data_IF_721610988830
#
_entry.id   IF_721610988830
#
_cell.length_a   1.000
_cell.length_b   1.000
_cell.length_c   1.000
_cell.angle_alpha   90.00
_cell.angle_beta   90.00
_cell.angle_gamma   90.00
#
_symmetry.space_group_name_H-M   'P 1'
#
loop_
_entity.id
_entity.type
_entity.pdbx_description
1 polymer ?
#
# COMPACT_ATOMS: atom_id res chain seq x y z
N UNK A 1 -46.15 79.00 6.65
CA UNK A 1 -46.28 77.29 6.15
C UNK A 1 -45.89 76.89 4.73
N UNK A 2 -44.81 76.05 4.63
CA UNK A 2 -44.80 75.22 3.74
C UNK A 2 -43.80 74.30 3.32
N UNK A 3 -44.01 72.93 3.64
CA UNK A 3 -42.62 72.32 3.70
C UNK A 3 -42.49 71.16 2.04
N UNK A 4 -41.20 71.43 1.93
CA UNK A 4 -40.27 70.49 0.95
C UNK A 4 -39.47 69.96 1.63
N UNK A 5 -39.20 68.96 1.63
CA UNK A 5 -38.10 67.53 2.03
C UNK A 5 -37.72 67.27 0.78
N UNK A 6 -36.40 67.72 0.19
CA UNK A 6 -35.79 66.78 -0.80
C UNK A 6 -34.60 66.13 -0.24
N UNK A 7 -34.62 65.40 0.32
CA UNK A 7 -33.24 64.47 0.51
C UNK A 7 -32.55 63.47 -0.86
N UNK A 8 -31.37 63.66 -0.61
CA UNK A 8 -30.25 63.25 -1.77
C UNK A 8 -28.81 63.15 -0.76
N UNK A 9 -29.22 61.28 -1.09
CA UNK A 9 -27.60 60.86 -0.70
C UNK A 9 -27.02 61.17 -0.79
N UNK A 10 -24.97 61.34 -0.45
CA UNK A 10 -24.15 61.08 -1.00
C UNK A 10 -22.49 61.13 -0.11
N UNK A 11 -22.27 59.44 0.29
CA UNK A 11 -21.17 59.63 0.21
C UNK A 11 -20.35 59.91 1.84
N UNK A 12 -19.82 59.36 2.50
CA UNK A 12 -18.42 58.96 2.92
C UNK A 12 -17.88 57.49 3.51
N UNK A 13 -17.15 56.37 2.84
CA UNK A 13 -16.93 55.44 2.98
C UNK A 13 -16.68 54.94 4.61
N UNK A 14 -17.32 53.76 4.69
CA UNK A 14 -16.24 52.72 5.94
C UNK A 14 -15.13 52.12 5.28
N UNK A 15 -14.00 52.91 5.68
CA UNK A 15 -12.50 52.31 5.74
C UNK A 15 -12.20 51.08 6.05
N UNK A 16 -12.19 50.12 5.48
CA UNK A 16 -11.78 48.52 5.99
C UNK A 16 -10.91 48.30 6.62
N UNK A 17 -11.32 48.11 7.54
CA UNK A 17 -10.08 47.00 8.45
C UNK A 17 -9.36 46.02 7.89
N UNK A 18 -8.20 46.63 6.61
CA UNK A 18 -7.79 45.00 6.75
C UNK A 18 -6.74 43.97 7.64
N UNK A 19 -7.87 43.36 8.49
CA UNK A 19 -7.70 42.12 8.80
C UNK A 19 -6.34 41.15 7.76
N UNK A 20 -5.53 41.37 8.16
CA UNK A 20 -4.29 40.84 7.77
C UNK A 20 -4.63 39.52 7.37
N UNK A 21 -4.96 38.85 6.83
CA UNK A 21 -5.04 36.87 6.44
C UNK A 21 -3.67 36.50 6.02
N UNK A 22 -3.16 36.07 7.62
CA UNK A 22 -2.41 35.40 7.86
C UNK A 22 -2.99 34.08 6.99
N UNK A 23 -2.01 34.28 5.91
CA UNK A 23 -1.97 33.19 5.50
C UNK A 23 -0.44 32.47 6.06
N UNK A 24 -1.00 31.65 6.76
CA UNK A 24 -0.59 30.24 7.81
C UNK A 24 -0.70 29.21 6.17
N UNK A 25 0.56 29.02 5.69
CA UNK A 25 0.79 28.06 4.76
C UNK A 25 0.17 26.93 5.41
N UNK A 26 -0.63 26.18 4.55
CA UNK A 26 -0.88 24.73 4.96
C UNK A 26 0.58 23.93 5.52
N UNK A 27 0.12 24.11 6.14
CA UNK A 27 1.71 23.18 7.26
C UNK A 27 1.57 21.70 6.15
N UNK A 28 2.19 21.26 5.59
CA UNK A 28 2.52 19.83 4.56
C UNK A 28 2.26 19.16 6.26
N UNK A 29 0.74 18.84 6.00
CA UNK A 29 0.75 17.17 6.38
C UNK A 29 1.35 16.31 6.16
N UNK A 30 2.69 16.22 6.07
CA UNK A 30 3.53 15.25 5.99
C UNK A 30 2.37 13.78 6.45
N UNK A 31 1.19 13.57 5.72
CA UNK A 31 0.54 12.33 5.58
C UNK A 31 1.57 11.38 5.26
N UNK A 32 2.06 10.68 6.60
CA UNK A 32 2.50 9.02 6.63
C UNK A 32 2.27 8.40 5.60
N UNK A 33 1.90 8.11 4.00
CA UNK A 33 1.74 7.95 3.01
C UNK A 33 2.16 6.61 3.23
N UNK A 34 1.59 5.15 3.01
CA UNK A 34 1.87 4.18 3.34
C UNK A 34 3.05 3.83 1.93
N UNK A 35 3.76 2.99 2.45
CA UNK A 35 4.07 2.12 0.69
C UNK A 35 3.62 1.21 0.88
N UNK A 36 3.15 0.49 -0.77
CA UNK A 36 2.79 -0.28 -1.47
C UNK A 36 3.85 -1.21 -1.68
N UNK A 37 4.27 -2.49 -1.17
CA UNK A 37 5.01 -3.16 -1.62
C UNK A 37 4.55 -4.59 -2.47
N UNK A 38 4.56 -5.31 -3.54
CA UNK A 38 3.93 -6.25 -4.17
C UNK A 38 4.76 -6.67 -5.03
N UNK A 39 4.77 -8.38 -5.05
CA UNK A 39 5.10 -9.09 -6.02
C UNK A 39 3.56 -9.27 -6.88
N UNK A 40 3.75 -9.99 -8.38
CA UNK A 40 3.11 -10.02 -9.43
C UNK A 40 3.64 -10.46 -10.36
N UNK A 41 3.46 -12.24 -10.50
CA UNK A 41 4.04 -12.86 -11.89
C UNK A 41 2.91 -12.38 -13.31
N UNK A 42 1.27 -12.15 -12.98
CA UNK A 42 0.59 -12.17 -13.90
C UNK A 42 -0.16 -11.09 -13.86
N UNK A 43 0.36 -10.20 -12.84
CA UNK A 43 -0.49 -8.08 -12.91
C UNK A 43 -1.93 -8.52 -11.84
N UNK A 44 -2.39 -9.84 -11.74
CA UNK A 44 -3.27 -9.71 -10.72
C UNK A 44 -3.04 -9.16 -9.45
N UNK A 45 -2.26 -9.41 -8.60
CA UNK A 45 -1.92 -8.88 -7.24
C UNK A 45 -1.20 -7.10 -8.01
N UNK A 46 -0.66 -6.70 -8.94
CA UNK A 46 -0.19 -5.33 -9.24
C UNK A 46 -1.36 -4.31 -9.18
N UNK A 47 -2.66 -4.99 -9.84
CA UNK A 47 -4.01 -4.43 -10.12
C UNK A 47 -4.31 -4.41 -8.58
N UNK A 48 -4.45 -4.93 -7.64
CA UNK A 48 -4.58 -4.78 -6.65
C UNK A 48 -3.65 -3.60 -5.45
N UNK A 49 -2.30 -3.73 -6.04
CA UNK A 49 -1.28 -2.88 -5.18
C UNK A 49 -1.85 -1.19 -5.74
N UNK A 50 -1.80 -1.49 -7.36
CA UNK A 50 -2.02 -0.09 -7.68
C UNK A 50 -3.33 0.80 -7.30
N UNK A 51 -4.18 -0.10 -6.98
CA UNK A 51 -5.90 0.36 -6.21
C UNK A 51 -5.43 0.77 -4.93
N UNK A 52 -4.47 -0.01 -4.14
CA UNK A 52 -4.42 0.35 -2.55
C UNK A 52 -3.52 2.11 -2.79
N UNK A 53 -2.50 2.08 -3.67
CA UNK A 53 -1.63 3.08 -3.78
C UNK A 53 -2.75 4.45 -4.37
N UNK A 54 -3.56 4.55 -5.13
CA UNK A 54 -4.13 5.32 -5.83
C UNK A 54 -5.33 5.61 -4.80
N UNK A 55 -6.14 5.02 -3.78
CA UNK A 55 -6.95 5.23 -2.78
C UNK A 55 -6.42 5.87 -1.67
N UNK A 56 -4.98 5.48 -1.46
CA UNK A 56 -4.26 6.02 -0.08
C UNK A 56 -3.53 7.17 -0.39
N UNK A 57 -3.11 7.66 -1.76
CA UNK A 57 -2.14 8.37 -2.26
C UNK A 57 -0.10 7.52 -1.50
N UNK A 58 -0.27 6.24 -1.58
CA UNK A 58 0.65 5.50 -1.45
C UNK A 58 1.65 5.36 -2.23
N UNK A 59 2.98 5.16 -1.73
CA UNK A 59 3.83 4.96 -2.85
C UNK A 59 3.71 3.42 -2.95
N UNK A 60 4.24 3.29 -4.15
CA UNK A 60 4.02 1.54 -4.93
C UNK A 60 5.57 1.13 -5.50
N UNK A 61 6.19 0.07 -4.65
CA UNK A 61 7.33 -0.84 -5.16
C UNK A 61 7.25 -2.44 -5.24
N UNK A 62 7.68 -2.40 -6.60
CA UNK A 62 7.38 -3.82 -7.36
C UNK A 62 8.79 -4.63 -6.55
N UNK A 63 8.57 -5.91 -6.28
CA UNK A 63 9.36 -7.24 -5.53
C UNK A 63 9.61 -7.71 -7.02
N UNK A 64 10.59 -6.76 -7.81
CA UNK A 64 11.29 -7.95 -8.83
C UNK A 64 12.46 -8.41 -8.69
N UNK A 65 11.51 -9.88 -9.21
CA UNK A 65 12.87 -11.05 -8.81
C UNK A 65 13.70 -10.85 -10.01
N UNK A 66 15.53 -11.25 -9.82
CA UNK A 66 16.55 -11.11 -10.46
C UNK A 66 16.16 -11.20 -12.25
N UNK A 67 15.47 -12.82 -11.96
CA UNK A 67 14.60 -13.43 -13.19
C UNK A 67 13.28 -13.32 -13.15
N UNK A 68 12.61 -12.57 -14.51
CA UNK A 68 10.98 -13.20 -14.11
C UNK A 68 10.86 -14.38 -14.42
N UNK A 69 9.34 -14.87 -13.67
CA UNK A 69 8.74 -15.87 -13.59
C UNK A 69 7.86 -15.96 -14.69
N UNK A 70 8.18 -17.31 -15.85
CA UNK A 70 7.78 -17.83 -17.09
C UNK A 70 6.72 -18.03 -16.91
N UNK A 71 5.42 -18.65 -17.94
CA UNK A 71 4.56 -19.66 -17.67
C UNK A 71 5.13 -21.17 -17.58
N UNK A 72 6.03 -21.81 -18.12
CA UNK A 72 6.18 -23.04 -17.53
C UNK A 72 7.25 -22.89 -15.98
N UNK A 73 7.55 -21.63 -15.63
CA UNK A 73 8.17 -21.65 -14.22
C UNK A 73 6.21 -21.84 -13.28
N UNK A 74 5.64 -20.89 -14.01
CA UNK A 74 4.05 -20.85 -13.20
C UNK A 74 3.65 -22.33 -13.14
N UNK A 75 3.59 -23.27 -14.11
CA UNK A 75 2.98 -24.32 -13.96
C UNK A 75 3.09 -25.16 -12.67
N UNK A 76 2.05 -25.24 -12.09
CA UNK A 76 1.64 -25.74 -11.00
C UNK A 76 1.29 -27.05 -11.07
N UNK A 77 1.42 -27.88 -12.12
CA UNK A 77 1.22 -29.11 -12.30
C UNK A 77 2.66 -29.68 -12.44
N UNK A 78 3.65 -29.01 -13.06
CA UNK A 78 4.97 -29.53 -13.22
C UNK A 78 5.69 -29.49 -11.74
N UNK A 79 5.89 -30.48 -11.52
CA UNK A 79 6.34 -30.85 -9.77
C UNK A 79 8.57 -30.01 -9.92
N UNK A 80 8.21 -30.15 -10.65
CA UNK A 80 9.77 -29.81 -11.26
C UNK A 80 10.11 -28.08 -12.22
N UNK A 81 8.76 -27.50 -12.79
CA UNK A 81 8.81 -25.94 -12.40
C UNK A 81 9.41 -25.51 -11.10
N UNK A 82 9.93 -24.10 -11.56
CA UNK A 82 10.61 -23.00 -10.77
C UNK A 82 9.66 -22.93 -9.41
N UNK A 83 8.19 -22.80 -9.58
CA UNK A 83 7.34 -22.37 -8.44
C UNK A 83 7.01 -23.67 -7.68
N UNK A 84 7.36 -24.58 -8.22
CA UNK A 84 6.83 -25.93 -7.63
C UNK A 84 8.09 -26.11 -6.58
N UNK A 85 9.48 -25.75 -7.50
CA UNK A 85 10.99 -26.22 -6.52
C UNK A 85 10.93 -25.26 -5.48
N UNK A 86 10.75 -24.39 -5.53
CA UNK A 86 10.79 -22.83 -4.73
C UNK A 86 10.00 -22.71 -3.25
N UNK A 87 8.53 -23.34 -3.99
CA UNK A 87 7.41 -23.61 -2.53
C UNK A 87 7.77 -24.87 -2.21
N UNK A 88 8.10 -25.85 -2.53
CA UNK A 88 8.73 -27.37 -1.59
C UNK A 88 10.30 -26.75 -0.86
N UNK A 89 10.60 -26.06 -0.93
CA UNK A 89 11.79 -25.47 -0.17
C UNK A 89 11.61 -24.23 0.69
N UNK A 90 11.41 -23.86 1.76
CA UNK A 90 11.03 -23.34 2.73
C UNK A 90 12.41 -22.25 3.02
N UNK A 91 13.67 -22.81 2.99
CA UNK A 91 14.86 -21.95 2.70
C UNK A 91 14.98 -21.02 1.20
N UNK A 92 14.17 -21.48 0.34
CA UNK A 92 14.75 -21.07 -1.27
C UNK A 92 14.16 -19.03 -0.96
N UNK A 93 15.37 -18.71 -1.97
CA UNK A 93 15.57 -17.14 -1.41
C UNK A 93 15.76 -16.67 -3.12
N UNK A 94 15.00 -16.68 -3.79
CA UNK A 94 14.77 -15.92 -5.47
C UNK A 94 15.07 -14.66 -4.96
N UNK A 95 16.78 -14.53 -5.84
CA UNK A 95 17.70 -12.87 -6.28
C UNK A 95 16.47 -12.11 -6.41
N UNK A 96 16.51 -10.93 -5.84
CA UNK A 96 16.06 -10.39 -6.34
C UNK A 96 16.81 -8.58 -6.99
N UNK A 97 15.96 -8.16 -8.18
CA UNK A 97 17.10 -6.98 -9.12
C UNK A 97 17.34 -5.82 -7.78
N UNK A 98 18.64 -5.47 -8.32
CA UNK A 98 19.27 -4.43 -7.37
C UNK A 98 18.12 -3.63 -7.47
N UNK A 99 17.71 -2.60 -6.19
CA UNK A 99 16.82 -1.27 -6.13
C UNK A 99 17.75 -0.65 -5.39
N UNK A 100 17.36 0.80 -5.38
CA UNK A 100 18.10 1.73 -4.60
C UNK A 100 16.81 2.83 -3.94
N UNK A 101 15.67 1.74 -3.41
CA UNK A 101 14.83 2.23 -2.59
C UNK A 101 15.01 2.17 -1.10
N UNK A 102 15.02 3.30 -0.67
CA UNK A 102 15.08 3.56 0.06
C UNK A 102 13.21 3.25 1.40
N UNK A 103 13.38 2.32 2.15
CA UNK A 103 11.99 1.75 2.86
C UNK A 103 11.74 2.20 4.05
N UNK A 104 12.89 2.86 4.71
CA UNK A 104 13.46 3.45 5.85
C UNK A 104 12.36 4.62 6.41
N UNK A 105 11.41 5.66 5.67
CA UNK A 105 10.75 6.61 5.45
C UNK A 105 9.12 6.24 5.77
N UNK A 106 8.71 5.15 5.63
CA UNK A 106 6.95 4.31 5.58
C UNK A 106 7.14 3.93 6.97
N UNK A 107 6.14 4.50 7.65
CA UNK A 107 5.49 3.52 9.08
C UNK A 107 4.59 2.20 8.33
N UNK A 108 3.57 2.41 7.43
CA UNK A 108 2.88 1.59 6.71
C UNK A 108 3.13 0.87 5.83
N UNK A 109 2.93 -0.44 5.70
CA UNK A 109 4.08 -0.84 4.76
C UNK A 109 3.04 -2.26 3.99
N UNK A 110 2.04 -1.76 3.07
CA UNK A 110 1.60 -2.70 2.04
C UNK A 110 1.67 -4.03 1.55
N UNK A 111 2.25 -5.05 1.85
CA UNK A 111 3.20 -6.38 1.30
C UNK A 111 1.66 -7.12 0.86
N UNK A 112 2.25 -7.34 -0.90
CA UNK A 112 1.43 -7.94 -1.66
C UNK A 112 1.81 -9.06 -2.20
N UNK A 113 1.21 -10.35 -2.21
CA UNK A 113 1.00 -11.52 -3.33
C UNK A 113 0.34 -12.10 -3.81
N UNK A 114 0.60 -12.95 -4.96
CA UNK A 114 -0.46 -14.16 -5.43
C UNK A 114 -0.57 -15.01 -4.30
N UNK A 115 -1.02 -15.78 -3.58
CA UNK A 115 -1.30 -17.00 -3.25
C UNK A 115 -0.40 -18.29 -4.11
N UNK A 116 0.44 -18.85 -3.65
CA UNK A 116 1.33 -19.72 -4.16
C UNK A 116 1.22 -20.62 -3.22
N UNK A 117 0.64 -21.90 -3.95
CA UNK A 117 0.48 -23.49 -2.96
C UNK A 117 0.04 -22.86 -1.07
N UNK A 118 -1.16 -22.10 -1.01
CA UNK A 118 -1.59 -21.44 0.42
C UNK A 118 -0.52 -20.51 1.04
N UNK A 119 0.06 -20.25 0.53
CA UNK A 119 1.60 -19.12 0.78
C UNK A 119 1.98 -18.05 0.13
N UNK A 120 2.53 -17.02 0.91
CA UNK A 120 3.28 -16.28 -0.14
C UNK A 120 4.36 -16.54 -0.78
N UNK A 121 4.95 -16.39 -1.79
CA UNK A 121 5.67 -16.58 -2.84
C UNK A 121 7.44 -16.47 -2.60
N UNK A 122 8.43 -17.45 -2.50
CA UNK A 122 9.82 -17.09 -2.00
C UNK A 122 10.16 -15.98 -2.01
N UNK A 123 10.28 -15.13 -3.12
CA UNK A 123 10.86 -13.82 -3.05
C UNK A 123 10.18 -12.64 -2.25
N UNK A 124 9.09 -13.05 -1.80
CA UNK A 124 8.53 -12.07 -0.76
C UNK A 124 9.38 -12.04 0.61
N UNK A 125 9.96 -13.31 0.76
CA UNK A 125 10.76 -14.09 1.94
C UNK A 125 12.12 -13.42 1.70
N UNK A 126 12.47 -13.09 0.62
CA UNK A 126 13.67 -12.62 -0.01
C UNK A 126 13.58 -10.84 0.58
N UNK A 127 12.93 -9.99 0.16
CA UNK A 127 12.04 -9.12 0.16
C UNK A 127 12.49 -8.80 1.71
N UNK A 128 11.70 -9.14 2.48
CA UNK A 128 11.79 -9.47 4.13
C UNK A 128 13.34 -9.00 4.72
N UNK A 129 13.68 -10.19 3.76
CA UNK A 129 15.06 -10.16 4.61
C UNK A 129 15.74 -9.36 4.26
N UNK A 130 15.54 -8.65 3.02
CA UNK A 130 16.48 -7.42 2.85
C UNK A 130 16.50 -5.82 2.92
N UNK A 131 15.30 -5.56 3.84
CA UNK A 131 15.27 -4.52 4.61
C UNK A 131 14.91 -4.31 6.09
N UNK A 132 15.38 -3.56 6.71
CA UNK A 132 15.13 -3.08 8.01
C UNK A 132 13.88 -2.95 8.17
N UNK A 133 12.69 -4.43 8.46
CA UNK A 133 11.22 -3.27 8.41
C UNK A 133 10.96 -3.25 10.40
N UNK A 134 11.82 -3.33 10.88
CA UNK A 134 11.47 -2.95 12.61
C UNK A 134 10.79 -1.69 12.84
N UNK A 135 9.98 -2.13 13.42
CA UNK A 135 9.12 -0.70 13.89
C UNK A 135 8.15 -0.54 12.73
N UNK A 136 8.06 -0.95 12.13
CA UNK A 136 6.80 -0.68 10.97
C UNK A 136 5.76 -1.62 11.04
N UNK A 137 4.52 -1.22 10.19
CA UNK A 137 3.36 -2.03 10.65
C UNK A 137 3.22 -2.60 9.19
N UNK A 138 3.53 -3.83 8.80
CA UNK A 138 3.23 -4.59 8.18
C UNK A 138 2.01 -5.12 7.87
N UNK A 139 1.54 -4.95 6.50
CA UNK A 139 -0.33 -5.18 6.12
C UNK A 139 -0.07 -6.09 5.37
N UNK A 140 -0.56 -7.19 5.32
CA UNK A 140 -0.11 -8.43 4.00
C UNK A 140 -1.77 -8.35 3.26
N UNK A 141 -1.37 -8.37 1.92
CA UNK A 141 -2.83 -8.63 1.30
C UNK A 141 -2.24 -9.78 0.19
N UNK A 142 -3.26 -10.05 -0.19
CA UNK A 142 -3.20 -11.42 -1.49
C UNK A 142 -4.45 -11.45 -2.75
N UNK A 143 -3.87 -11.82 -3.34
CA UNK A 143 -5.12 -12.38 -4.79
C UNK A 143 -4.78 -14.16 -4.77
N UNK A 144 -6.11 -14.72 -5.18
CA UNK A 144 -5.83 -16.19 -5.32
C UNK A 144 -6.63 -16.60 -6.87
N UNK A 145 -6.50 -17.55 -6.79
CA UNK A 145 -7.80 -18.38 -7.69
C UNK A 145 -8.93 -19.59 -6.45
N UNK A 146 -8.71 -18.52 -5.55
CA UNK A 146 -10.11 -19.33 -4.60
C UNK A 146 -9.29 -19.71 -3.05
N UNK A 147 -8.07 -19.72 -2.75
CA UNK A 147 -7.28 -19.64 -1.39
C UNK A 147 -7.71 -18.37 -0.46
N UNK A 148 -7.85 -19.01 1.25
CA UNK A 148 -7.61 -17.40 1.70
C UNK A 148 -6.12 -17.25 1.81
N UNK A 149 -6.22 -15.77 2.77
CA UNK A 149 -4.78 -15.32 2.98
C UNK A 149 -4.22 -15.92 4.32
N UNK A 150 -5.41 -16.52 5.07
CA UNK A 150 -4.98 -16.87 6.50
C UNK A 150 -3.60 -17.63 6.49
N UNK A 151 -3.15 -18.79 5.72
CA UNK A 151 -2.43 -19.76 6.52
C UNK A 151 -0.96 -18.79 5.62
N UNK A 152 -1.16 -18.28 5.04
CA UNK A 152 -0.36 -16.86 4.14
C UNK A 152 0.93 -16.08 4.96
N UNK A 153 -0.11 -15.50 6.36
CA UNK A 153 -0.38 -14.63 7.24
C UNK A 153 0.80 -15.52 8.24
N UNK A 154 -0.14 -16.72 8.85
CA UNK A 154 0.55 -17.41 9.37
C UNK A 154 1.59 -17.89 9.72
N UNK A 155 2.26 -18.29 8.28
CA UNK A 155 3.61 -18.66 7.99
C UNK A 155 4.56 -17.45 7.90
N UNK A 156 4.32 -16.35 7.53
CA UNK A 156 4.66 -14.98 7.46
C UNK A 156 5.15 -14.70 8.79
N UNK A 157 4.11 -14.70 9.85
CA UNK A 157 3.95 -14.09 10.98
C UNK A 157 5.23 -15.32 12.06
N UNK A 158 5.02 -16.27 11.23
CA UNK A 158 5.90 -17.61 12.37
C UNK A 158 7.43 -17.19 11.81
N UNK A 159 7.65 -17.10 10.57
CA UNK A 159 8.73 -17.09 10.01
C UNK A 159 9.93 -15.66 9.95
N UNK A 160 8.86 -14.86 10.94
CA UNK A 160 9.50 -13.54 11.35
C UNK A 160 9.15 -12.75 12.26
N UNK A 161 8.44 -13.19 14.09
CA UNK A 161 7.92 -13.18 14.60
C UNK A 161 7.70 -11.35 15.52
N UNK A 162 9.54 -11.23 15.02
CA UNK A 162 10.04 -9.60 15.86
C UNK A 162 9.32 -8.66 14.74
N UNK A 163 8.84 -8.60 13.75
CA UNK A 163 7.78 -7.83 12.66
C UNK A 163 6.98 -7.18 13.31
N UNK A 164 6.04 -6.35 13.09
CA UNK A 164 4.48 -5.81 13.72
C UNK A 164 3.54 -6.01 12.16
N UNK A 165 3.11 -7.38 12.70
CA UNK A 165 2.28 -7.78 11.60
C UNK A 165 0.88 -7.58 11.93
N UNK A 166 0.33 -6.51 11.40
CA UNK A 166 -1.01 -6.34 11.55
C UNK A 166 -2.09 -7.66 10.35
N UNK A 167 -3.25 -7.66 10.84
CA UNK A 167 -4.31 -8.26 9.88
C UNK A 167 -4.23 -7.99 8.39
N UNK A 168 -4.26 -9.07 7.75
CA UNK A 168 -4.26 -8.98 6.11
C UNK A 168 -5.33 -9.33 5.43
N UNK A 169 -5.65 -8.63 4.43
CA UNK A 169 -6.74 -8.83 3.20
C UNK A 169 -6.33 -9.49 1.81
N UNK A 170 -7.58 -10.36 1.80
CA UNK A 170 -7.84 -11.21 0.78
C UNK A 170 -8.39 -10.21 -0.48
N UNK A 171 -7.73 -9.75 -1.97
CA UNK A 171 -7.87 -8.68 -3.19
C UNK A 171 -8.59 -9.45 -4.20
N UNK A 172 -9.82 -10.59 -4.15
CA UNK A 172 -9.80 -10.61 -5.56
C UNK A 172 -11.21 -10.11 -5.94
N UNK A 173 -10.79 -8.91 -6.78
CA UNK A 173 -11.62 -8.75 -7.44
C UNK A 173 -12.31 -7.78 -6.46
N UNK A 174 -11.63 -7.03 -5.67
CA UNK A 174 -12.03 -6.31 -4.70
C UNK A 174 -12.70 -5.17 -5.25
N UNK A 175 -13.78 -4.33 -4.65
CA UNK A 175 -13.82 -3.11 -5.45
C UNK A 175 -13.72 -1.70 -4.81
N UNK A 176 -13.29 -0.57 -5.63
CA UNK A 176 -12.78 0.20 -4.89
C UNK A 176 -12.50 0.88 -4.12
N UNK A 177 -14.11 1.22 -3.57
CA UNK A 177 -14.63 1.67 -2.25
C UNK A 177 -14.24 0.74 -1.21
N UNK A 178 -14.31 -0.45 -1.36
CA UNK A 178 -14.22 -1.54 -0.10
C UNK A 178 -12.41 -1.61 0.06
N UNK A 179 -11.45 -1.37 -1.27
CA UNK A 179 -10.10 -1.47 -0.76
C UNK A 179 -9.89 -0.34 0.00
N UNK A 180 -10.50 0.94 -0.30
CA UNK A 180 -10.08 2.51 0.23
C UNK A 180 -10.82 2.27 1.61
N UNK A 181 -12.02 1.79 1.96
CA UNK A 181 -12.59 1.86 3.63
C UNK A 181 -11.68 1.07 4.65
N UNK A 182 -10.95 -0.46 3.75
CA UNK A 182 -10.07 -1.05 4.73
C UNK A 182 -8.68 -0.48 4.45
N UNK A 183 -7.80 0.24 3.92
CA UNK A 183 -6.84 0.41 3.95
C UNK A 183 -6.78 2.12 4.58
N UNK A 184 -7.61 2.79 4.24
CA UNK A 184 -7.88 3.85 5.61
C UNK A 184 -8.10 3.40 6.83
N UNK A 185 -8.70 2.67 7.50
CA UNK A 185 -8.87 1.68 8.64
C UNK A 185 -7.59 1.38 9.05
N UNK A 186 -6.82 0.55 8.46
CA UNK A 186 -5.42 0.50 8.72
C UNK A 186 -3.87 1.57 9.11
N UNK A 187 -4.63 3.02 7.98
CA UNK A 187 -3.35 3.76 8.11
C UNK A 187 -3.90 4.36 9.35
N UNK A 188 -5.01 4.79 9.60
CA UNK A 188 -5.73 5.44 10.66
C UNK A 188 -5.27 4.52 12.15
N UNK A 189 -4.85 3.45 12.24
CA UNK A 189 -5.09 2.86 13.70
C UNK A 189 -5.59 2.11 14.44
N UNK A 190 -7.43 2.30 13.38
CA UNK A 190 -8.24 1.96 14.38
C UNK A 190 -8.92 0.69 13.98
#
# INVERSE_FOLDING_TARGET
>A
MNKIIITMAAVTGIGFAACAQDRGGNSMQIENKPLVVYFSATGTTAQAARTIADVTGGALYEIEPEHAYTSDDLDWNDRQSRSSVEMNDPKARPALKPTKTDIGDYDVIFIGYPIWWNQAPRVVNTFIESHDLKGRKLVPFATSGGSSITNSVKELRKAYPELEWHDGKLLNGTGRNAVWNWASEVIKGR
#
